data_IF_113834312033
#
_entry.id   IF_113834312033
#
_cell.length_a   1.000
_cell.length_b   1.000
_cell.length_c   1.000
_cell.angle_alpha   90.00
_cell.angle_beta   90.00
_cell.angle_gamma   90.00
#
_symmetry.space_group_name_H-M   'P 1'
#
loop_
_entity.id
_entity.type
_entity.pdbx_description
1 polymer ?
#
# COMPACT_ATOMS: atom_id res chain seq x y z
N UNK A 1 8.06 -3.94 5.30
CA UNK A 1 7.59 -4.01 4.12
C UNK A 1 7.49 -4.36 2.66
N UNK A 2 6.98 -5.09 1.92
CA UNK A 2 7.31 -5.06 0.84
C UNK A 2 6.94 -3.86 -0.09
N UNK A 3 7.46 -3.48 -1.32
CA UNK A 3 7.02 -2.28 -2.17
C UNK A 3 6.12 -2.91 -3.15
N UNK A 4 4.87 -2.45 -3.18
CA UNK A 4 3.93 -2.73 -3.75
C UNK A 4 3.51 -1.54 -4.31
N UNK A 5 2.27 -2.09 -5.86
CA UNK A 5 1.54 -1.14 -6.87
C UNK A 5 0.44 -1.78 -6.94
N UNK A 6 -0.30 -0.72 -6.50
CA UNK A 6 -1.82 -1.05 -6.10
C UNK A 6 -2.97 0.16 -6.94
N UNK A 7 -3.53 -0.85 -8.07
CA UNK A 7 -4.32 -0.35 -8.94
C UNK A 7 -5.81 -0.40 -8.16
N UNK A 8 -6.69 0.44 -8.12
CA UNK A 8 -7.72 0.02 -7.72
C UNK A 8 -9.19 1.10 -8.93
N UNK A 9 -9.53 0.33 -9.74
CA UNK A 9 -10.71 0.97 -10.94
C UNK A 9 -12.04 0.17 -10.09
N UNK A 10 -12.94 1.61 -10.40
CA UNK A 10 -14.38 1.59 -9.73
C UNK A 10 -15.32 1.90 -11.01
N UNK A 11 -16.13 1.29 -11.64
CA UNK A 11 -17.41 1.58 -12.59
C UNK A 11 -18.16 1.33 -11.84
N UNK A 12 -19.63 1.96 -12.35
CA UNK A 12 -20.84 2.59 -11.67
C UNK A 12 -22.02 2.37 -13.12
N UNK A 13 -23.00 1.92 -12.52
CA UNK A 13 -24.48 2.02 -12.96
C UNK A 13 -25.33 2.71 -12.54
N UNK A 14 -26.13 2.91 -12.87
CA UNK A 14 -27.62 3.70 -12.03
C UNK A 14 -28.79 3.45 -13.27
N UNK A 15 -29.51 2.40 -11.92
CA UNK A 15 -30.97 2.18 -12.85
C UNK A 15 -30.54 1.23 -14.39
N UNK A 16 -29.73 0.55 -14.29
CA UNK A 16 -29.29 -0.73 -15.15
C UNK A 16 -28.52 -0.07 -16.27
N UNK A 17 -28.26 1.51 -15.92
CA UNK A 17 -27.18 1.58 -17.12
C UNK A 17 -25.79 1.99 -16.41
N UNK A 18 -25.03 1.47 -17.61
CA UNK A 18 -23.20 1.58 -16.73
C UNK A 18 -23.30 2.90 -17.19
N UNK A 19 -22.53 3.52 -16.41
CA UNK A 19 -22.16 5.19 -17.06
C UNK A 19 -20.84 4.94 -17.74
N UNK A 20 -20.52 5.81 -18.48
CA UNK A 20 -19.41 6.27 -19.16
C UNK A 20 -18.11 5.95 -18.99
N UNK A 21 -17.94 6.64 -17.47
CA UNK A 21 -16.73 7.23 -17.42
C UNK A 21 -16.53 5.98 -15.62
N UNK A 22 -14.86 5.90 -15.32
CA UNK A 22 -14.96 5.46 -14.73
C UNK A 22 -13.93 5.92 -13.65
N UNK A 23 -13.73 5.42 -12.16
CA UNK A 23 -12.57 6.24 -11.33
C UNK A 23 -11.28 5.24 -11.30
N UNK A 24 -9.99 5.67 -10.96
CA UNK A 24 -8.50 4.86 -10.79
C UNK A 24 -8.38 5.29 -9.41
N UNK A 25 -7.41 4.90 -8.89
CA UNK A 25 -6.41 5.24 -7.91
C UNK A 25 -5.71 4.34 -8.36
N UNK A 26 -4.61 4.53 -8.19
CA UNK A 26 -2.83 3.79 -8.31
C UNK A 26 -1.82 4.16 -6.66
N UNK A 27 -1.45 3.29 -6.36
CA UNK A 27 -0.64 3.61 -5.08
C UNK A 27 0.33 2.56 -5.08
N UNK A 28 1.68 3.47 -4.65
CA UNK A 28 3.23 3.14 -4.81
C UNK A 28 2.90 2.95 -3.68
N UNK A 29 3.40 1.62 -2.77
CA UNK A 29 4.32 1.65 -1.51
C UNK A 29 3.14 1.87 -0.43
N UNK A 30 1.57 1.99 -1.26
CA UNK A 30 0.84 2.40 0.21
C UNK A 30 0.11 3.73 -0.52
N UNK A 31 1.03 4.75 -0.89
CA UNK A 31 1.27 6.30 -1.34
C UNK A 31 0.03 6.42 -2.39
N UNK A 32 -0.62 7.66 -2.53
CA UNK A 32 -1.11 7.82 -3.81
C UNK A 32 -0.63 8.30 -4.78
N UNK A 33 -0.14 7.89 -6.00
CA UNK A 33 0.83 8.00 -7.02
C UNK A 33 0.24 8.21 -8.22
N UNK A 34 -1.40 8.02 -8.87
CA UNK A 34 -1.60 8.39 -9.37
C UNK A 34 -3.64 8.64 -9.25
N UNK A 35 -3.87 9.42 -10.05
CA UNK A 35 -5.67 9.90 -9.78
C UNK A 35 -5.98 9.79 -11.24
N UNK A 36 -7.09 9.01 -11.80
CA UNK A 36 -7.69 9.24 -12.52
C UNK A 36 -8.99 9.33 -12.69
N UNK A 37 -9.68 10.43 -12.93
CA UNK A 37 -11.42 10.81 -13.02
C UNK A 37 -11.90 11.15 -14.07
N UNK A 38 -13.48 10.49 -14.55
CA UNK A 38 -13.78 10.58 -16.15
C UNK A 38 -13.40 9.90 -17.02
N UNK A 39 -14.16 9.69 -17.77
CA UNK A 39 -14.00 9.21 -19.43
C UNK A 39 -12.95 9.27 -19.93
N UNK A 40 -12.19 10.61 -19.88
CA UNK A 40 -10.28 10.48 -20.70
C UNK A 40 -9.70 10.88 -19.26
N UNK A 41 -9.06 9.67 -18.94
CA UNK A 41 -8.44 9.53 -18.41
C UNK A 41 -7.00 10.47 -18.42
N UNK A 42 -6.63 11.26 -17.66
CA UNK A 42 -5.28 11.80 -17.63
C UNK A 42 -5.08 11.54 -16.17
N UNK A 43 -3.81 10.73 -16.63
CA UNK A 43 -2.85 10.36 -15.15
C UNK A 43 -1.71 11.29 -14.87
N UNK A 44 -2.38 11.92 -13.11
CA UNK A 44 -2.01 13.41 -12.73
C UNK A 44 -1.10 12.61 -11.71
N UNK A 45 0.16 13.08 -11.61
CA UNK A 45 0.84 12.50 -10.34
C UNK A 45 0.15 12.63 -9.02
N UNK A 46 0.37 12.64 -8.02
CA UNK A 46 0.00 12.46 -6.63
C UNK A 46 0.87 13.26 -5.88
N UNK A 47 1.66 14.75 -5.76
CA UNK A 47 2.69 15.03 -5.31
C UNK A 47 3.77 15.47 -6.19
N UNK A 48 4.63 16.49 -5.49
CA UNK A 48 5.71 16.92 -6.39
C UNK A 48 6.72 15.64 -6.60
N UNK A 49 6.91 15.08 -5.84
CA UNK A 49 7.83 13.64 -5.75
C UNK A 49 7.44 13.03 -6.91
N UNK A 50 6.17 12.68 -7.28
CA UNK A 50 5.76 11.80 -8.55
C UNK A 50 6.19 12.66 -10.11
N UNK A 51 5.44 13.70 -10.10
CA UNK A 51 5.96 14.63 -11.29
C UNK A 51 7.16 15.21 -11.85
N UNK A 52 7.87 15.16 -11.07
CA UNK A 52 9.54 15.32 -11.44
C UNK A 52 10.36 14.23 -12.00
N UNK A 53 9.76 13.00 -11.76
CA UNK A 53 10.91 12.30 -11.92
C UNK A 53 10.51 11.38 -13.36
N UNK A 54 8.62 10.69 -13.38
CA UNK A 54 8.43 10.47 -14.36
C UNK A 54 8.00 11.07 -15.32
N UNK A 55 8.47 10.77 -16.57
CA UNK A 55 8.08 11.62 -17.96
C UNK A 55 6.62 11.71 -18.53
N UNK A 56 6.51 12.43 -19.86
CA UNK A 56 5.23 12.38 -20.35
C UNK A 56 4.75 10.81 -20.89
N UNK A 57 5.65 9.97 -20.96
CA UNK A 57 5.64 8.68 -21.82
C UNK A 57 5.45 7.91 -20.87
N UNK A 58 5.70 7.62 -19.56
CA UNK A 58 5.04 6.73 -18.55
C UNK A 58 3.58 7.16 -18.45
N UNK A 59 2.71 8.36 -18.03
CA UNK A 59 1.53 9.24 -17.76
C UNK A 59 1.24 8.55 -19.36
N UNK A 60 1.26 8.76 -20.54
CA UNK A 60 0.45 8.46 -21.13
C UNK A 60 0.02 6.94 -21.74
N UNK A 61 1.38 6.42 -21.12
CA UNK A 61 1.05 4.61 -21.39
C UNK A 61 0.24 4.18 -20.04
N UNK A 62 0.69 4.66 -18.86
CA UNK A 62 -0.40 4.41 -17.89
C UNK A 62 -2.17 4.65 -18.39
N UNK A 63 -2.12 5.80 -18.51
CA UNK A 63 -3.49 6.81 -19.12
C UNK A 63 -4.00 5.53 -20.04
N UNK A 64 -3.23 4.91 -20.98
CA UNK A 64 -3.81 4.22 -21.59
C UNK A 64 -4.47 2.58 -21.42
N UNK A 65 -3.46 2.01 -20.81
CA UNK A 65 -3.78 0.83 -19.81
C UNK A 65 -4.98 1.19 -18.84
N UNK A 66 -5.18 1.91 -18.19
CA UNK A 66 -6.37 2.54 -17.24
C UNK A 66 -7.70 2.31 -17.96
N UNK A 67 -7.50 3.32 -19.37
CA UNK A 67 -8.50 3.47 -19.98
C UNK A 67 -9.35 2.33 -20.40
N UNK A 68 -8.14 1.08 -21.33
CA UNK A 68 -8.46 0.08 -21.50
C UNK A 68 -9.32 -1.00 -20.58
N UNK A 69 -8.74 -0.94 -19.36
CA UNK A 69 -9.15 -2.09 -18.18
C UNK A 69 -10.07 -1.04 -17.59
N UNK A 70 -10.53 0.33 -17.72
CA UNK A 70 -12.32 0.90 -17.30
C UNK A 70 -12.66 0.37 -18.53
N UNK A 71 -12.42 0.12 -19.77
CA UNK A 71 -13.51 -0.59 -20.85
C UNK A 71 -14.02 -1.93 -20.37
N UNK A 72 -13.17 -2.60 -20.21
CA UNK A 72 -13.41 -3.95 -19.71
C UNK A 72 -13.84 -4.26 -18.38
N UNK A 73 -14.19 -3.28 -17.45
CA UNK A 73 -14.67 -3.42 -15.80
C UNK A 73 -16.01 -3.06 -16.62
N UNK A 74 -16.17 -1.99 -17.36
CA UNK A 74 -17.62 -1.75 -17.57
C UNK A 74 -18.82 -2.67 -18.61
N UNK A 75 -18.07 -3.30 -19.15
CA UNK A 75 -18.45 -4.36 -19.97
C UNK A 75 -18.74 -5.81 -19.30
N UNK A 76 -18.03 -5.68 -17.99
CA UNK A 76 -18.18 -6.55 -17.07
C UNK A 76 -19.57 -6.57 -16.41
N UNK A 77 -19.61 -5.17 -15.46
CA UNK A 77 -20.12 -5.10 -14.89
C UNK A 77 -22.06 -4.99 -16.06
N UNK A 78 -21.73 -4.61 -17.23
CA UNK A 78 -22.95 -4.34 -18.21
C UNK A 78 -23.50 -6.19 -17.93
N UNK A 79 -22.89 -7.05 -18.06
CA UNK A 79 -23.04 -8.30 -17.95
C UNK A 79 -24.17 -8.47 -16.92
N UNK A 80 -23.63 -8.16 -15.19
CA UNK A 80 -24.18 -8.62 -14.18
C UNK A 80 -26.08 -7.92 -14.14
N UNK A 81 -26.39 -9.23 -13.86
CA UNK A 81 -27.59 -8.75 -14.48
C UNK A 81 -28.71 -8.55 -13.21
N UNK A 82 -27.98 -8.43 -12.43
CA UNK A 82 -28.65 -8.30 -10.93
C UNK A 82 -28.86 -6.42 -10.55
N UNK A 83 -28.32 -5.62 -11.46
CA UNK A 83 -28.55 -4.26 -11.68
C UNK A 83 -29.83 -3.63 -11.46
N UNK A 84 -31.41 -3.72 -10.82
CA UNK A 84 -32.15 -3.80 -11.11
C UNK A 84 -32.46 -2.29 -9.44
N UNK A 85 -32.35 -1.14 -10.55
CA UNK A 85 -33.11 -0.18 -9.20
C UNK A 85 -31.88 0.45 -8.82
N UNK A 86 -31.55 2.13 -8.73
CA UNK A 86 -30.24 2.33 -8.20
C UNK A 86 -29.41 2.34 -8.57
N UNK A 87 -28.22 2.83 -8.04
CA UNK A 87 -26.54 2.82 -7.86
C UNK A 87 -25.97 1.65 -7.55
N UNK A 88 -25.32 0.85 -8.41
CA UNK A 88 -24.39 -0.47 -8.56
C UNK A 88 -23.19 0.23 -8.55
N UNK A 89 -21.79 -0.54 -8.27
CA UNK A 89 -20.82 -0.69 -8.53
C UNK A 89 -19.95 -1.58 -8.64
N UNK A 90 -19.23 -2.15 -9.55
CA UNK A 90 -17.97 -3.23 -9.67
C UNK A 90 -16.80 -2.33 -9.49
N UNK A 91 -15.74 -2.96 -8.46
CA UNK A 91 -14.43 -2.55 -8.10
C UNK A 91 -13.36 -3.62 -8.18
N UNK A 92 -12.38 -3.20 -8.80
CA UNK A 92 -11.31 -4.21 -9.32
C UNK A 92 -10.10 -3.40 -8.93
N UNK A 93 -9.11 -4.56 -7.71
CA UNK A 93 -8.42 -4.49 -6.90
C UNK A 93 -7.14 -4.79 -7.60
N UNK A 94 -5.88 -4.56 -7.95
CA UNK A 94 -4.82 -5.68 -8.72
C UNK A 94 -3.85 -4.96 -7.68
N UNK A 95 -3.00 -6.18 -7.03
CA UNK A 95 -1.83 -5.86 -6.21
C UNK A 95 -1.06 -6.77 -7.04
N UNK A 96 0.55 -6.11 -6.91
CA UNK A 96 2.12 -6.67 -7.24
C UNK A 96 2.80 -6.07 -5.96
N UNK A 97 3.65 -7.11 -6.07
CA UNK A 97 4.51 -6.97 -4.77
C UNK A 97 5.58 -7.38 -4.61
N UNK A 98 6.99 -6.60 -4.33
CA UNK A 98 8.23 -7.33 -4.57
C UNK A 98 8.50 -7.54 -3.03
N UNK A 99 8.81 -8.40 -2.28
CA UNK A 99 9.90 -8.41 -0.75
C UNK A 99 11.38 -8.47 -0.37
N UNK A 100 11.47 -8.56 0.24
CA UNK A 100 13.35 -8.40 0.32
C UNK A 100 14.25 -9.06 0.00
N UNK A 101 13.36 -10.49 0.41
CA UNK A 101 14.10 -11.79 -0.37
C UNK A 101 13.56 -11.69 -2.21
N UNK A 102 13.29 -10.84 -2.82
CA UNK A 102 13.08 -10.90 -3.90
C UNK A 102 11.65 -11.75 -4.21
N UNK A 103 11.39 -12.14 -3.25
CA UNK A 103 9.84 -13.14 -3.78
C UNK A 103 8.94 -12.18 -3.77
N UNK A 104 8.04 -12.39 -4.70
CA UNK A 104 6.69 -11.83 -5.37
C UNK A 104 5.50 -11.85 -5.21
N UNK A 105 4.67 -11.06 -4.57
CA UNK A 105 2.93 -11.54 -4.48
C UNK A 105 2.57 -11.05 -5.07
N UNK A 106 1.24 -11.33 -6.12
CA UNK A 106 0.39 -10.42 -7.10
C UNK A 106 -1.28 -11.48 -6.45
N UNK A 107 -1.97 -10.20 -6.61
CA UNK A 107 -3.39 -10.72 -6.21
C UNK A 107 -4.33 -10.14 -7.08
N UNK A 108 -5.77 -10.72 -7.67
CA UNK A 108 -6.56 -9.59 -8.18
C UNK A 108 -7.90 -10.15 -7.36
N UNK A 109 -8.78 -8.75 -6.94
CA UNK A 109 -9.51 -8.89 -6.08
C UNK A 109 -11.02 -8.20 -6.99
N UNK A 110 -12.24 -8.51 -7.12
CA UNK A 110 -13.32 -7.86 -7.76
C UNK A 110 -14.53 -7.91 -6.34
N UNK A 111 -14.87 -6.63 -6.14
CA UNK A 111 -15.97 -6.29 -5.46
C UNK A 111 -17.47 -5.73 -6.12
N UNK A 112 -18.36 -6.31 -5.95
CA UNK A 112 -19.54 -5.72 -6.48
C UNK A 112 -20.26 -5.12 -4.93
N UNK A 113 -20.91 -3.79 -5.17
CA UNK A 113 -21.02 -2.98 -4.10
C UNK A 113 -20.77 -2.87 -2.54
N UNK A 114 -19.36 -2.83 -2.82
CA UNK A 114 -18.93 -3.22 -1.95
C UNK A 114 -18.25 -4.45 -1.00
N UNK A 115 -19.12 -5.69 -1.23
CA UNK A 115 -18.76 -6.98 -1.11
C UNK A 115 -17.53 -7.41 -1.86
N UNK A 116 -16.89 -8.22 -1.46
CA UNK A 116 -15.97 -9.15 -2.16
C UNK A 116 -16.86 -10.36 -2.79
N UNK A 117 -16.09 -10.59 -3.87
CA UNK A 117 -17.19 -11.43 -4.66
C UNK A 117 -16.53 -12.54 -5.41
N UNK A 118 -15.07 -12.41 -5.78
CA UNK A 118 -14.21 -12.82 -6.38
C UNK A 118 -12.78 -12.45 -6.47
N UNK A 119 -12.01 -13.44 -6.16
CA UNK A 119 -10.15 -13.46 -6.17
C UNK A 119 -9.57 -13.89 -6.43
N UNK A 120 -8.08 -13.89 -7.12
CA UNK A 120 -7.33 -14.86 -7.55
C UNK A 120 -5.82 -14.21 -7.20
N UNK A 121 -5.15 -14.94 -6.59
CA UNK A 121 -4.26 -15.21 -6.29
C UNK A 121 -3.02 -15.68 -7.97
N UNK A 122 -2.65 -14.41 -8.73
CA UNK A 122 -1.93 -14.76 -9.73
C UNK A 122 -0.56 -16.25 -9.80
N UNK A 123 0.16 -15.83 -8.45
CA UNK A 123 1.52 -16.64 -8.53
C UNK A 123 0.77 -18.40 -8.61
N UNK A 124 -0.64 -18.87 -7.80
CA UNK A 124 -1.04 -20.03 -7.92
C UNK A 124 -2.06 -19.87 -9.13
N UNK A 125 -2.91 -19.27 -9.63
CA UNK A 125 -3.88 -18.74 -10.91
C UNK A 125 -4.94 -19.31 -10.07
N UNK A 126 -5.43 -19.46 -8.82
CA UNK A 126 -6.25 -20.22 -8.12
C UNK A 126 -7.16 -18.97 -8.15
N UNK A 127 -8.73 -19.25 -8.65
CA UNK A 127 -9.75 -18.39 -8.21
C UNK A 127 -10.83 -19.06 -6.96
N UNK A 128 -11.13 -17.76 -5.91
CA UNK A 128 -11.56 -18.07 -4.98
C UNK A 128 -12.52 -16.99 -4.62
N UNK A 129 -13.88 -17.96 -4.46
CA UNK A 129 -15.05 -17.26 -3.88
C UNK A 129 -15.44 -17.10 -2.47
N UNK A 130 -16.10 -16.16 -1.81
CA UNK A 130 -16.32 -16.40 -0.86
C UNK A 130 -17.50 -17.41 -0.67
N UNK A 131 -17.67 -17.58 1.04
CA UNK A 131 -18.87 -19.14 0.78
C UNK A 131 -20.16 -18.22 1.06
N UNK A 132 -20.72 -17.05 0.08
CA UNK A 132 -21.89 -16.77 0.23
C UNK A 132 -22.74 -17.25 -1.17
N UNK A 133 -24.17 -17.63 -1.15
CA UNK A 133 -24.77 -17.83 -2.39
C UNK A 133 -24.77 -16.94 -3.69
N UNK A 134 -24.77 -15.80 -2.65
CA UNK A 134 -25.08 -14.40 -3.34
C UNK A 134 -23.10 -14.57 -4.14
N UNK A 135 -22.41 -14.19 -3.64
CA UNK A 135 -21.01 -14.31 -4.56
C UNK A 135 -20.37 -15.00 -4.90
N UNK A 136 -20.98 -16.86 -4.95
CA UNK A 136 -20.98 -17.80 -6.10
C UNK A 136 -21.81 -17.49 -7.36
N UNK A 137 -23.07 -16.93 -7.20
CA UNK A 137 -23.87 -17.07 -8.21
C UNK A 137 -23.13 -15.62 -9.32
N UNK A 138 -22.59 -14.34 -8.44
CA UNK A 138 -21.52 -13.59 -9.32
C UNK A 138 -20.31 -13.55 -10.05
N UNK A 139 -19.59 -14.50 -8.94
CA UNK A 139 -18.53 -15.34 -9.67
C UNK A 139 -18.67 -15.92 -10.63
N UNK A 140 -19.65 -16.93 -10.87
CA UNK A 140 -20.02 -17.71 -11.87
C UNK A 140 -20.12 -16.97 -13.10
N UNK A 141 -21.31 -15.76 -13.25
CA UNK A 141 -21.46 -15.04 -14.00
C UNK A 141 -20.45 -14.40 -14.86
N UNK A 142 -19.81 -13.70 -13.41
CA UNK A 142 -18.54 -12.92 -14.36
C UNK A 142 -17.51 -13.94 -15.20
N UNK A 143 -17.03 -14.79 -14.57
CA UNK A 143 -16.05 -16.20 -14.94
C UNK A 143 -16.70 -16.44 -16.24
N UNK A 144 -17.72 -16.98 -16.46
CA UNK A 144 -18.25 -17.06 -17.38
C UNK A 144 -18.58 -16.52 -18.67
N UNK A 145 -18.56 -15.00 -18.26
CA UNK A 145 -18.69 -14.11 -19.69
C UNK A 145 -17.13 -13.77 -20.08
N UNK A 146 -16.18 -14.24 -18.89
CA UNK A 146 -14.83 -13.98 -19.50
C UNK A 146 -14.81 -14.80 -19.99
N UNK A 147 -14.77 -16.12 -19.58
CA UNK A 147 -14.62 -17.37 -20.66
C UNK A 147 -14.66 -17.42 -22.40
N UNK A 148 -16.20 -16.68 -22.07
CA UNK A 148 -16.59 -17.45 -23.20
C UNK A 148 -17.04 -16.34 -24.41
N UNK A 149 -17.29 -14.62 -24.19
CA UNK A 149 -17.21 -13.84 -24.62
C UNK A 149 -16.23 -12.43 -24.68
N UNK A 150 -15.59 -12.69 -23.66
CA UNK A 150 -14.73 -11.23 -23.56
C UNK A 150 -12.86 -12.21 -23.74
N UNK A 151 -13.18 -13.82 -24.00
CA UNK A 151 -12.24 -14.53 -24.61
C UNK A 151 -10.64 -14.36 -23.55
N UNK A 152 -10.91 -14.26 -21.92
CA UNK A 152 -9.43 -14.10 -21.26
C UNK A 152 -9.15 -15.11 -21.01
N UNK A 153 -7.69 -15.65 -21.43
CA UNK A 153 -6.83 -16.49 -21.24
C UNK A 153 -6.61 -16.43 -20.50
N UNK A 154 -5.65 -17.76 -19.88
CA UNK A 154 -4.76 -17.62 -18.74
C UNK A 154 -3.65 -17.16 -19.21
N UNK A 155 -3.14 -16.63 -20.54
CA UNK A 155 -1.76 -15.66 -21.11
C UNK A 155 -1.95 -14.29 -20.52
N UNK A 156 -3.67 -14.42 -20.98
CA UNK A 156 -3.85 -12.37 -20.62
C UNK A 156 -3.78 -12.25 -19.08
N UNK A 157 -4.00 -12.93 -17.93
CA UNK A 157 -3.70 -13.10 -16.39
C UNK A 157 -2.43 -13.45 -16.50
N UNK A 158 -1.29 -14.11 -16.70
CA UNK A 158 -0.05 -13.86 -16.73
C UNK A 158 0.47 -12.81 -17.08
N UNK A 159 0.44 -11.88 -18.04
CA UNK A 159 0.71 -10.40 -19.58
C UNK A 159 0.44 -9.64 -18.28
N UNK A 160 -0.89 -9.35 -17.37
CA UNK A 160 -1.40 -8.57 -16.53
C UNK A 160 -0.40 -8.52 -15.28
N UNK A 161 0.05 -9.59 -14.72
CA UNK A 161 0.84 -9.74 -14.15
C UNK A 161 1.97 -9.28 -13.59
N UNK A 162 2.84 -9.72 -15.11
CA UNK A 162 4.21 -9.27 -15.39
C UNK A 162 4.07 -7.73 -15.79
N UNK A 163 2.93 -7.18 -16.18
CA UNK A 163 3.29 -6.03 -16.61
C UNK A 163 3.27 -5.04 -15.13
N UNK A 164 2.34 -5.14 -14.01
CA UNK A 164 2.23 -4.89 -12.54
C UNK A 164 3.83 -4.69 -12.08
N UNK A 165 4.22 -6.00 -12.51
CA UNK A 165 6.01 -5.85 -11.57
C UNK A 165 6.57 -5.58 -12.47
N UNK A 166 6.61 -5.39 -13.48
CA UNK A 166 7.85 -4.93 -14.14
C UNK A 166 7.55 -3.23 -13.78
N UNK A 167 6.22 -2.37 -14.21
CA UNK A 167 6.01 -1.08 -13.68
C UNK A 167 6.82 -0.51 -12.20
N UNK A 168 6.45 -1.95 -10.81
CA UNK A 168 6.81 -1.56 -10.02
C UNK A 168 8.59 -1.61 -9.92
N UNK A 169 8.68 -2.52 -10.60
CA UNK A 169 10.22 -2.26 -10.59
C UNK A 169 11.11 -0.91 -10.89
N UNK A 170 10.75 -0.85 -12.50
CA UNK A 170 10.29 0.44 -13.29
C UNK A 170 10.41 1.76 -12.07
N UNK A 171 9.54 1.70 -11.59
CA UNK A 171 9.21 2.59 -10.42
C UNK A 171 10.61 2.80 -9.47
N UNK A 172 10.35 1.48 -8.59
CA UNK A 172 11.57 1.89 -8.02
C UNK A 172 12.65 1.94 -8.36
N UNK A 173 13.50 1.46 -9.87
CA UNK A 173 14.72 1.75 -10.21
C UNK A 173 15.22 3.63 -10.65
N UNK A 174 13.74 4.23 -10.81
CA UNK A 174 13.36 5.76 -10.92
C UNK A 174 13.64 6.62 -10.00
N UNK A 175 13.93 5.71 -8.63
CA UNK A 175 14.29 6.63 -7.57
C UNK A 175 13.29 7.68 -6.96
N UNK A 176 12.11 7.22 -7.82
CA UNK A 176 10.73 7.83 -6.97
C UNK A 176 10.34 7.81 -5.62
N UNK A 177 10.36 6.72 -5.27
CA UNK A 177 10.45 5.99 -3.58
C UNK A 177 11.69 6.96 -2.68
N UNK A 178 12.92 6.58 -3.32
CA UNK A 178 13.99 7.42 -2.92
C UNK A 178 13.91 9.16 -2.37
N UNK A 179 12.89 9.74 -3.61
CA UNK A 179 12.85 10.99 -3.46
C UNK A 179 11.50 11.55 -2.14
N UNK A 180 11.11 10.09 -1.74
CA UNK A 180 10.12 10.48 -0.66
C UNK A 180 10.42 10.17 0.63
N UNK A 181 11.69 9.41 1.00
CA UNK A 181 12.01 9.12 2.07
C UNK A 181 12.15 10.39 2.94
N UNK A 182 11.51 10.72 4.12
CA UNK A 182 11.55 11.78 5.24
C UNK A 182 12.53 11.09 6.07
N UNK A 183 13.69 11.15 6.80
CA UNK A 183 14.03 10.89 7.55
C UNK A 183 13.51 11.01 9.43
N UNK A 184 13.17 9.98 10.09
CA UNK A 184 12.85 10.51 11.72
C UNK A 184 13.48 11.74 12.38
N UNK A 185 12.68 12.40 12.65
CA UNK A 185 13.03 13.85 13.67
C UNK A 185 12.81 12.73 15.02
N UNK A 186 14.13 12.64 16.21
CA UNK A 186 14.27 11.80 16.94
C UNK A 186 14.67 12.59 18.50
N UNK A 187 13.38 12.45 19.21
CA UNK A 187 13.59 13.43 20.22
C UNK A 187 13.58 12.01 21.45
N UNK A 188 14.45 12.33 22.43
CA UNK A 188 14.72 11.73 23.94
C UNK A 188 14.77 12.90 25.19
N UNK A 189 13.53 11.95 25.23
CA UNK A 189 12.39 12.57 26.93
C UNK A 189 12.90 11.62 28.48
N UNK A 190 12.78 12.37 28.90
CA UNK A 190 12.92 11.51 30.62
C UNK A 190 11.88 11.72 31.47
N UNK A 191 11.08 11.15 32.30
CA UNK A 191 10.35 11.20 33.35
C UNK A 191 10.81 11.82 34.63
N UNK A 192 9.71 12.27 35.41
CA UNK A 192 10.68 12.18 36.67
C UNK A 192 10.85 10.70 37.13
N UNK A 193 12.36 11.57 38.66
CA UNK A 193 12.47 10.21 39.13
C UNK A 193 11.54 9.95 39.87
N UNK A 194 11.11 8.40 39.71
CA UNK A 194 10.15 7.50 41.07
C UNK A 194 10.71 6.66 41.37
N UNK A 195 11.50 6.53 43.23
CA UNK A 195 11.89 5.59 43.72
C UNK A 195 13.42 5.33 43.00
N UNK A 196 14.48 6.72 42.31
CA UNK A 196 15.56 5.89 42.28
C UNK A 196 15.47 5.67 41.05
N UNK A 197 14.11 5.67 40.25
CA UNK A 197 14.30 5.26 38.57
C UNK A 197 13.51 6.03 38.09
N UNK A 198 14.23 6.24 36.28
CA UNK A 198 13.76 7.47 35.26
C UNK A 198 13.10 6.16 34.55
N UNK A 199 11.73 6.42 33.54
CA UNK A 199 12.00 6.06 32.33
C UNK A 199 12.58 7.04 31.52
N UNK A 200 13.12 6.95 30.41
CA UNK A 200 13.68 7.43 28.89
C UNK A 200 12.75 6.60 27.92
N UNK A 201 12.29 7.73 27.37
CA UNK A 201 11.49 7.61 25.94
C UNK A 201 11.85 7.95 25.04
N UNK A 202 12.06 7.15 23.71
CA UNK A 202 12.77 7.75 22.30
C UNK A 202 11.84 8.01 21.66
N UNK A 203 11.81 9.04 21.12
CA UNK A 203 10.24 9.13 20.04
C UNK A 203 10.56 9.29 18.54
N UNK A 204 10.47 8.80 17.23
CA UNK A 204 10.98 8.77 15.88
C UNK A 204 9.48 9.26 15.24
N UNK A 205 9.08 10.14 14.74
CA UNK A 205 8.31 10.96 14.29
C UNK A 205 8.43 11.56 12.88
N UNK A 206 7.31 12.14 12.19
CA UNK A 206 7.58 12.46 11.24
C UNK A 206 8.83 12.26 9.66
N UNK A 207 8.51 10.38 10.05
CA UNK A 207 9.35 9.56 9.24
C UNK A 207 8.82 8.88 8.19
N UNK A 208 9.16 8.58 6.95
CA UNK A 208 8.71 7.89 6.07
C UNK A 208 10.20 7.22 5.11
N UNK A 209 9.35 5.90 4.77
CA UNK A 209 8.66 5.12 4.83
C UNK A 209 8.30 4.68 6.35
N UNK A 210 7.13 3.31 6.49
CA UNK A 210 7.09 3.00 7.66
C UNK A 210 8.05 2.25 8.07
N UNK A 211 8.70 1.10 7.60
CA UNK A 211 9.71 0.70 7.72
C UNK A 211 10.60 1.11 9.02
N UNK A 212 10.86 0.99 10.34
CA UNK A 212 11.65 1.28 11.14
C UNK A 212 12.37 0.86 12.33
N UNK A 213 13.72 0.92 12.76
CA UNK A 213 13.86 -0.16 13.61
C UNK A 213 14.20 1.23 14.69
N UNK A 214 13.85 0.92 16.26
CA UNK A 214 14.28 2.22 17.11
C UNK A 214 14.84 0.72 18.38
N UNK A 215 15.88 1.15 19.27
CA UNK A 215 15.52 0.04 20.36
C UNK A 215 16.78 0.45 20.93
N UNK A 216 16.67 0.74 22.61
CA UNK A 216 17.79 1.04 23.23
C UNK A 216 18.98 -0.07 23.91
N UNK A 217 20.04 1.14 24.20
CA UNK A 217 21.25 0.10 24.17
C UNK A 217 21.77 0.36 25.53
N UNK A 218 22.13 -0.40 26.24
CA UNK A 218 23.01 -0.35 27.84
C UNK A 218 24.67 -0.69 27.08
N UNK A 219 25.42 -0.07 27.29
CA UNK A 219 26.99 0.12 26.54
C UNK A 219 27.07 -0.09 25.49
N UNK A 220 26.54 0.36 24.53
CA UNK A 220 26.64 -0.25 22.94
C UNK A 220 25.36 -1.56 22.62
N UNK A 221 25.34 -2.49 23.87
CA UNK A 221 24.09 -3.67 23.59
C UNK A 221 23.01 -3.41 23.84
N UNK A 222 22.36 -3.71 22.26
CA UNK A 222 20.64 -3.64 22.57
C UNK A 222 20.04 -4.53 23.56
N UNK A 223 18.95 -3.90 24.30
CA UNK A 223 18.17 -4.22 25.58
C UNK A 223 17.27 -5.66 24.82
N UNK A 224 16.98 -6.44 25.62
CA UNK A 224 15.97 -7.38 25.50
C UNK A 224 14.34 -6.70 24.77
N UNK A 225 13.39 -7.59 23.93
CA UNK A 225 12.75 -6.75 24.18
C UNK A 225 11.30 -6.70 25.13
N UNK A 226 11.49 -7.93 26.17
CA UNK A 226 10.84 -7.42 27.24
C UNK A 226 11.36 -6.79 28.52
N UNK A 227 12.05 -6.08 28.51
CA UNK A 227 12.90 -4.83 29.47
C UNK A 227 12.73 -3.35 28.46
N UNK A 228 11.98 -3.74 27.49
CA UNK A 228 10.83 -2.33 26.63
C UNK A 228 9.77 -2.50 25.90
N UNK A 229 9.37 -0.72 26.30
CA UNK A 229 7.60 -0.55 26.08
C UNK A 229 7.87 -0.11 24.47
N UNK A 230 6.95 -0.39 23.86
CA UNK A 230 6.72 0.00 22.54
C UNK A 230 5.47 0.70 21.65
N UNK A 231 5.78 1.36 21.11
CA UNK A 231 4.52 2.69 20.46
C UNK A 231 3.94 1.66 19.24
N UNK A 232 2.93 1.28 18.97
CA UNK A 232 2.26 1.42 17.48
C UNK A 232 3.21 2.01 16.84
N UNK A 233 3.22 1.33 15.47
CA UNK A 233 3.76 2.46 14.21
C UNK A 233 2.62 3.06 13.75
N UNK A 234 1.97 4.79 14.01
CA UNK A 234 1.20 4.87 13.81
C UNK A 234 1.08 6.68 13.16
N UNK A 235 -0.21 6.53 11.45
CA UNK A 235 -0.04 7.49 11.05
C UNK A 235 -0.01 8.61 11.29
N UNK A 236 0.88 10.14 10.64
CA UNK A 236 0.85 11.16 11.32
C UNK A 236 -0.57 12.09 10.79
N UNK A 237 -0.67 11.41 9.92
CA UNK A 237 -1.96 12.77 9.05
C UNK A 237 -1.48 13.46 7.95
N UNK A 238 0.00 13.59 8.04
CA UNK A 238 0.21 14.56 6.56
C UNK A 238 1.17 13.28 5.48
N UNK A 239 0.81 11.83 6.04
CA UNK A 239 2.17 10.97 5.01
C UNK A 239 3.06 10.37 5.83
N UNK A 240 3.29 11.04 6.71
CA UNK A 240 4.22 10.46 7.61
C UNK A 240 3.85 9.45 9.08
N UNK A 241 4.85 8.63 9.38
CA UNK A 241 4.90 7.80 10.75
C UNK A 241 4.96 8.25 12.11
N UNK A 242 4.67 7.85 13.10
CA UNK A 242 5.16 8.54 14.58
C UNK A 242 5.54 6.47 15.03
N UNK A 243 6.21 7.11 16.32
CA UNK A 243 6.25 5.33 17.03
C UNK A 243 7.58 5.70 17.85
N UNK A 244 7.48 4.89 19.38
CA UNK A 244 8.44 4.98 20.32
C UNK A 244 9.07 4.16 21.33
N UNK A 245 9.96 3.77 21.85
CA UNK A 245 10.48 3.06 22.38
C UNK A 245 10.81 3.65 24.08
N UNK A 246 10.53 3.19 25.04
CA UNK A 246 10.68 3.21 26.37
C UNK A 246 11.83 2.39 27.21
N UNK A 247 12.10 2.83 27.93
CA UNK A 247 12.79 1.86 29.28
C UNK A 247 12.76 2.07 30.27
N UNK A 248 12.78 1.59 31.61
CA UNK A 248 13.52 2.16 33.07
C UNK A 248 14.40 1.83 33.10
N UNK A 249 15.44 2.66 34.25
CA UNK A 249 16.82 2.81 34.30
C UNK A 249 17.02 3.28 35.37
N UNK A 250 17.95 3.23 36.09
CA UNK A 250 18.19 3.71 37.72
C UNK A 250 19.21 4.97 37.16
N UNK A 251 18.61 6.40 38.44
CA UNK A 251 19.28 7.51 37.97
C UNK A 251 20.89 7.99 38.42
N UNK A 252 21.19 8.08 37.14
CA UNK A 252 22.64 8.66 37.11
C UNK A 252 23.26 7.49 36.54
N UNK A 253 22.81 6.84 35.93
CA UNK A 253 23.25 5.45 34.78
C UNK A 253 23.07 6.32 33.45
N UNK A 254 22.10 7.31 32.82
CA UNK A 254 21.80 7.58 31.66
C UNK A 254 22.97 7.62 31.27
N UNK A 255 24.04 8.15 31.04
CA UNK A 255 25.26 8.11 30.18
C UNK A 255 25.66 6.86 29.29
N UNK A 256 25.49 5.56 30.25
CA UNK A 256 24.94 4.44 29.94
C UNK A 256 24.03 3.99 28.82
N UNK A 257 23.03 4.65 28.18
CA UNK A 257 21.76 4.25 27.54
C UNK A 257 22.01 5.16 26.53
N UNK A 258 21.53 4.20 25.27
CA UNK A 258 21.56 5.43 24.15
C UNK A 258 20.12 4.93 23.46
N UNK A 259 19.64 5.40 22.73
CA UNK A 259 18.64 4.97 21.59
C UNK A 259 19.00 5.02 19.93
N UNK A 260 19.23 3.56 19.75
CA UNK A 260 19.69 3.53 18.51
C UNK A 260 18.09 3.62 17.72
N UNK A 261 18.53 4.13 16.20
CA UNK A 261 17.65 4.22 15.14
C UNK A 261 17.81 3.92 13.68
N UNK A 262 17.84 3.21 13.24
CA UNK A 262 17.52 2.51 11.87
C UNK A 262 16.49 3.00 10.91
N UNK A 263 16.82 3.95 9.96
CA UNK A 263 15.59 4.05 8.78
C UNK A 263 15.98 4.08 7.41
N UNK A 264 15.27 3.38 6.32
CA UNK A 264 15.93 3.09 5.36
C UNK A 264 17.44 3.41 5.10
N UNK A 265 18.17 2.13 5.49
CA UNK A 265 19.69 2.43 5.35
C UNK A 265 20.57 3.12 6.83
N UNK A 266 20.11 4.16 7.19
CA UNK A 266 20.53 5.30 8.03
C UNK A 266 20.91 4.95 9.56
N UNK A 267 21.65 4.74 9.95
CA UNK A 267 21.94 4.35 11.30
C UNK A 267 22.53 5.63 12.02
N UNK A 268 20.93 6.03 13.61
CA UNK A 268 21.35 6.93 14.39
C UNK A 268 21.65 6.46 15.84
N UNK A 269 22.38 7.40 16.31
CA UNK A 269 22.55 6.72 18.20
C UNK A 269 22.04 8.31 18.75
N UNK A 270 21.12 8.33 19.86
CA UNK A 270 20.61 9.25 20.32
C UNK A 270 20.88 9.64 22.19
N UNK A 271 21.95 10.32 22.17
CA UNK A 271 22.05 9.72 24.34
C UNK A 271 20.70 10.15 25.61
N UNK A 272 21.08 9.83 25.99
CA UNK A 272 19.92 10.07 26.79
C UNK A 272 19.86 12.02 27.27
N UNK A 273 18.95 12.87 27.11
CA UNK A 273 19.18 14.30 27.93
C UNK A 273 19.79 14.26 29.32
N UNK A 274 20.66 15.31 29.40
CA UNK A 274 21.47 15.08 30.94
C UNK A 274 20.45 16.66 31.62
#
# INVERSE_FOLDING_TARGET
EPHSLRYNLTVLSRDGSVQSGFLAEVHLDGQPFLRCDRQKCRAKPQGQWAEDVLGNKTWDRETGDLTENGKDLRMTLAHIKDQKGGLHSLQEIRVCEIHEDSSTRSSWHFYYDGELFLSQNLETQKWTAPQSSRAQTLAMNVTNFWKKEAMKTKTHYRAMQADCRQKLKRYLESGIVLRRTVPPMVNVTRSEASEGNITVTCWASSFYPRNITLTWRQDGISLSHNAQQWGDVLPDGNGTYQTWVATRICQGEEQRFTCYVEHSGNHGTHPVPS
#
